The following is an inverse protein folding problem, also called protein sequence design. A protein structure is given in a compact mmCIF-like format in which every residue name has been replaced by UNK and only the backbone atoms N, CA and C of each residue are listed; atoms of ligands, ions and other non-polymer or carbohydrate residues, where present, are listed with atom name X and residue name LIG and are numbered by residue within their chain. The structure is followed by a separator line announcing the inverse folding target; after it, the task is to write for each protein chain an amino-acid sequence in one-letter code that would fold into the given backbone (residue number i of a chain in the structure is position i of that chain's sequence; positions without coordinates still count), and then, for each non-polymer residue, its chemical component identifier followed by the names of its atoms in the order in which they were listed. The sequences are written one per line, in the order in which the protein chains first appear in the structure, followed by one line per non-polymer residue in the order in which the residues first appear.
data_IF_581974601035
#
_entry.id   IF_581974601035
#
_cell.length_a   1.000
_cell.length_b   1.000
_cell.length_c   1.000
_cell.angle_alpha   90.00
_cell.angle_beta   90.00
_cell.angle_gamma   90.00
#
_symmetry.space_group_name_H-M   'P 1'
#
loop_
_entity.id
_entity.type
_entity.pdbx_description
1 polymer ?
#
# COMPACT_ATOMS: atom_id res chain seq x y z
N UNK A 1 -16.65 5.94 2.91
CA UNK A 1 -17.22 4.93 3.80
C UNK A 1 -17.81 5.52 5.71
N UNK A 2 -16.65 5.44 6.34
CA UNK A 2 -16.41 6.30 7.34
C UNK A 2 -17.52 7.18 7.73
N UNK A 3 -17.03 8.21 7.26
CA UNK A 3 -17.45 9.83 7.34
C UNK A 3 -19.59 9.35 6.95
N UNK A 4 -19.62 8.90 5.83
CA UNK A 4 -21.06 8.76 5.46
C UNK A 4 -21.56 7.58 6.43
N UNK A 5 -21.34 6.64 6.92
CA UNK A 5 -21.43 5.85 7.93
C UNK A 5 -21.90 6.60 9.27
N UNK A 6 -20.92 7.51 9.91
CA UNK A 6 -21.03 8.59 10.93
C UNK A 6 -22.22 9.31 10.91
N UNK A 7 -23.10 9.38 9.51
CA UNK A 7 -24.33 10.59 9.22
C UNK A 7 -23.73 11.72 8.69
N UNK A 8 -22.45 11.84 7.97
CA UNK A 8 -21.94 12.97 7.23
C UNK A 8 -22.58 13.01 6.06
N UNK A 9 -22.75 13.84 5.25
CA UNK A 9 -22.49 13.99 4.28
C UNK A 9 -21.83 14.24 3.19
N UNK A 10 -21.65 13.38 2.73
CA UNK A 10 -20.46 13.06 2.14
C UNK A 10 -20.34 13.41 0.53
N UNK A 11 -19.73 14.45 -0.17
CA UNK A 11 -19.84 14.05 -2.03
C UNK A 11 -18.24 13.91 -1.88
N UNK A 12 -17.99 12.94 -3.18
CA UNK A 12 -16.69 13.02 -3.55
C UNK A 12 -16.34 13.59 -4.89
N UNK A 13 -15.72 14.10 -4.99
CA UNK A 13 -15.14 14.75 -6.70
C UNK A 13 -13.48 13.81 -7.18
N UNK A 14 -14.23 13.37 -8.32
CA UNK A 14 -13.22 12.48 -8.93
C UNK A 14 -13.00 13.17 -10.29
N UNK A 15 -11.76 13.73 -10.97
CA UNK A 15 -11.37 13.92 -12.24
C UNK A 15 -11.56 12.84 -13.37
N UNK A 16 -11.93 11.52 -12.78
CA UNK A 16 -11.73 10.28 -13.98
C UNK A 16 -13.26 10.11 -14.01
N UNK A 17 -13.61 9.53 -14.88
CA UNK A 17 -14.63 9.01 -15.38
C UNK A 17 -15.52 7.78 -14.39
N UNK A 18 -14.06 7.29 -13.44
CA UNK A 18 -14.33 5.78 -12.83
C UNK A 18 -13.12 6.15 -11.56
N UNK A 19 -13.80 5.44 -10.68
CA UNK A 19 -13.52 5.40 -9.07
C UNK A 19 -11.53 4.68 -9.16
N UNK A 20 -11.37 5.24 -8.42
CA UNK A 20 -9.96 3.95 -8.09
C UNK A 20 -8.70 5.14 -8.51
N UNK A 21 -8.20 5.72 -8.85
CA UNK A 21 -7.47 6.72 -9.28
C UNK A 21 -6.29 5.87 -9.92
N UNK A 22 -4.89 5.31 -9.26
CA UNK A 22 -4.27 4.70 -9.69
C UNK A 22 -4.36 3.11 -9.86
N UNK A 23 -5.79 2.93 -9.23
CA UNK A 23 -6.36 1.10 -9.31
C UNK A 23 -7.10 1.09 -10.78
N UNK A 24 -6.21 1.74 -12.08
CA UNK A 24 -7.34 1.84 -12.95
C UNK A 24 -7.00 -0.09 -14.04
N UNK A 25 -7.87 -0.17 -14.94
CA UNK A 25 -7.35 -1.25 -15.98
C UNK A 25 -7.44 -0.26 -17.62
N UNK A 26 -6.59 -1.07 -18.41
CA UNK A 26 -6.55 -0.82 -19.57
C UNK A 26 -7.10 -1.56 -20.53
N UNK A 27 -7.21 -1.58 -21.51
CA UNK A 27 -8.13 -2.46 -22.22
C UNK A 27 -6.87 -2.94 -23.17
N UNK A 28 -6.94 -4.05 -23.34
CA UNK A 28 -5.54 -5.31 -24.28
C UNK A 28 -6.43 -6.19 -25.38
N UNK A 29 -5.67 -6.78 -26.07
CA UNK A 29 -6.17 -8.12 -26.83
C UNK A 29 -6.31 -9.35 -26.07
N UNK A 30 -5.95 -9.14 -24.67
CA UNK A 30 -6.14 -10.24 -23.65
C UNK A 30 -7.68 -10.04 -22.67
N UNK A 31 -8.05 -8.81 -23.29
CA UNK A 31 -8.88 -8.18 -22.47
C UNK A 31 -8.58 -7.45 -21.21
N UNK A 32 -9.45 -6.42 -20.32
CA UNK A 32 -8.81 -5.55 -19.35
C UNK A 32 -7.54 -6.39 -18.51
N UNK A 33 -6.59 -4.89 -18.43
CA UNK A 33 -5.49 -5.18 -16.96
C UNK A 33 -5.04 -4.18 -16.44
N UNK A 34 -4.55 -4.91 -15.46
CA UNK A 34 -4.11 -3.76 -14.40
C UNK A 34 -3.30 -3.21 -14.60
N UNK A 35 -3.29 -1.44 -15.07
CA UNK A 35 -2.06 -0.70 -14.94
C UNK A 35 -1.81 0.41 -13.40
N UNK A 36 -1.99 -0.45 -12.77
CA UNK A 36 -1.76 0.45 -11.19
C UNK A 36 -0.93 -0.79 -10.75
N UNK A 37 -1.38 -1.52 -9.06
CA UNK A 37 -1.20 -2.19 -8.40
C UNK A 37 -2.12 -3.26 -9.29
N UNK A 38 -1.32 -4.46 -8.92
CA UNK A 38 -2.19 -5.87 -9.35
C UNK A 38 -2.35 -6.96 -8.26
N UNK A 39 -2.18 -6.64 -7.75
CA UNK A 39 -2.17 -7.56 -6.06
C UNK A 39 -2.31 -7.03 -4.64
N UNK A 40 -3.00 -7.80 -4.07
CA UNK A 40 -3.32 -7.16 -2.71
C UNK A 40 -2.61 -7.79 -1.63
N UNK A 41 -2.55 -7.24 -0.59
CA UNK A 41 -1.33 -7.55 0.55
C UNK A 41 -2.55 -7.10 1.46
N UNK A 42 -2.17 -7.30 3.28
CA UNK A 42 -2.84 -6.79 4.04
C UNK A 42 -4.65 -6.92 3.76
N UNK A 43 -5.29 -7.94 3.52
CA UNK A 43 -6.55 -8.34 3.35
C UNK A 43 -7.45 -7.98 4.80
N UNK A 44 -6.72 -8.51 6.21
CA UNK A 44 -7.62 -7.88 7.07
C UNK A 44 -7.98 -6.14 7.47
N UNK A 45 -7.30 -5.70 6.65
CA UNK A 45 -7.11 -3.96 6.79
C UNK A 45 -8.26 -3.73 5.89
N UNK A 46 -8.55 -4.59 4.97
CA UNK A 46 -10.39 -3.98 4.62
C UNK A 46 -11.14 -4.84 4.31
N UNK A 47 -10.75 -5.61 5.38
CA UNK A 47 -12.12 -6.56 5.79
C UNK A 47 -12.44 -5.92 7.53
N UNK A 48 -11.26 -4.85 8.09
CA UNK A 48 -11.97 -4.35 9.21
C UNK A 48 -12.32 -2.94 8.94
N UNK A 49 -12.29 -2.37 7.51
CA UNK A 49 -12.90 -1.25 7.22
C UNK A 49 -14.27 -1.34 6.58
N UNK A 50 -14.31 -2.45 6.04
CA UNK A 50 -15.69 -2.87 5.70
C UNK A 50 -16.85 -3.25 7.12
N UNK A 51 -16.31 -3.83 7.71
CA UNK A 51 -17.11 -4.35 9.40
C UNK A 51 -17.25 -3.07 10.03
N UNK A 52 -16.24 -1.85 10.60
CA UNK A 52 -16.25 -0.97 10.98
C UNK A 52 -17.88 -0.49 10.33
N UNK A 53 -18.20 -0.25 9.28
CA UNK A 53 -19.13 0.28 8.76
C UNK A 53 -20.40 -0.56 8.21
N UNK A 54 -20.34 -1.60 9.06
CA UNK A 54 -21.70 -2.78 9.42
C UNK A 54 -21.55 -3.84 7.54
N UNK A 55 -20.67 -3.45 6.90
CA UNK A 55 -20.75 -4.29 5.60
C UNK A 55 -19.79 -5.64 5.85
N UNK A 56 -19.67 -6.58 4.85
CA UNK A 56 -18.39 -7.38 4.52
C UNK A 56 -17.82 -6.95 3.37
N UNK A 57 -16.49 -7.22 3.31
CA UNK A 57 -15.92 -7.13 2.51
C UNK A 57 -16.30 -7.97 0.99
N UNK A 58 -16.30 -9.42 1.46
CA UNK A 58 -16.65 -9.95 0.41
C UNK A 58 -18.39 -9.96 -0.48
N UNK A 59 -18.90 -9.34 -0.03
CA UNK A 59 -20.61 -8.74 -0.65
C UNK A 59 -20.04 -7.87 -2.03
N UNK A 60 -18.78 -7.29 -1.66
CA UNK A 60 -18.40 -5.99 -2.43
C UNK A 60 -17.36 -6.61 -3.66
N UNK A 61 -16.20 -7.56 -3.46
CA UNK A 61 -15.24 -8.14 -4.05
C UNK A 61 -14.92 -9.13 -3.60
N UNK A 62 -14.49 -9.97 -4.01
CA UNK A 62 -13.95 -11.35 -4.47
C UNK A 62 -12.71 -11.44 -4.43
N UNK A 63 -11.79 -12.04 -3.42
CA UNK A 63 -10.26 -11.72 -3.01
C UNK A 63 -10.14 -13.39 -3.45
N UNK A 64 -9.21 -13.54 -4.56
CA UNK A 64 -8.72 -15.07 -4.49
C UNK A 64 -7.14 -15.10 -4.20
N UNK A 65 -7.10 -15.70 -3.08
CA UNK A 65 -5.53 -16.02 -2.38
C UNK A 65 -4.75 -16.96 -3.50
N UNK A 66 -3.23 -16.61 -3.86
CA UNK A 66 -1.92 -16.80 -4.83
C UNK A 66 -1.57 -17.70 -4.10
N UNK A 67 -1.14 -19.09 -4.82
CA UNK A 67 -0.23 -19.53 -3.44
C UNK A 67 1.03 -19.69 -3.91
N UNK A 68 1.50 -19.00 -5.53
CA UNK A 68 3.06 -18.03 -5.75
C UNK A 68 2.59 -16.90 -5.37
N UNK A 69 3.62 -16.71 -4.39
CA UNK A 69 3.08 -14.67 -3.92
C UNK A 69 3.91 -14.16 -5.03
N UNK A 70 5.40 -14.66 -5.48
CA UNK A 70 5.63 -13.88 -6.83
C UNK A 70 7.06 -15.01 -7.39
N UNK A 71 7.10 -14.66 -8.71
CA UNK A 71 7.72 -15.44 -9.66
C UNK A 71 8.94 -14.75 -9.94
N UNK A 72 10.33 -14.71 -9.92
CA UNK A 72 11.18 -14.35 -10.39
C UNK A 72 12.47 -14.99 -11.36
N UNK A 73 12.86 -14.02 -12.25
CA UNK A 73 13.38 -14.86 -13.63
C UNK A 73 14.66 -13.68 -13.43
N UNK A 74 15.72 -14.74 -13.51
CA UNK A 74 17.26 -14.33 -14.35
C UNK A 74 17.56 -14.48 -15.71
N UNK A 75 18.58 -13.42 -16.41
CA UNK A 75 18.86 -14.07 -17.73
C UNK A 75 19.80 -15.37 -17.80
N UNK A 76 20.23 -15.62 -16.98
CA UNK A 76 20.65 -17.04 -17.20
C UNK A 76 19.63 -18.28 -16.72
N UNK A 77 18.70 -17.89 -17.02
CA UNK A 77 17.25 -19.20 -16.62
C UNK A 77 17.37 -19.22 -15.20
N UNK A 78 17.94 -19.12 -14.32
CA UNK A 78 17.57 -19.01 -13.06
C UNK A 78 16.19 -18.75 -12.92
N UNK A 79 15.05 -19.67 -11.87
CA UNK A 79 13.78 -19.37 -11.76
C UNK A 79 13.64 -19.38 -10.01
N UNK A 80 13.02 -18.23 -9.41
CA UNK A 80 12.35 -18.70 -8.01
C UNK A 80 11.37 -18.28 -7.71
N UNK A 81 10.21 -19.24 -7.35
CA UNK A 81 8.93 -18.46 -6.66
C UNK A 81 8.91 -18.61 -5.37
N UNK A 82 8.31 -17.54 -4.65
CA UNK A 82 8.21 -17.56 -3.20
C UNK A 82 6.96 -18.21 -2.99
N UNK A 83 6.43 -19.01 -1.95
CA UNK A 83 5.38 -19.40 -2.12
C UNK A 83 4.42 -19.13 -0.73
N UNK A 84 3.30 -19.10 -0.69
CA UNK A 84 2.10 -18.66 0.39
C UNK A 84 3.04 -19.84 1.62
N UNK A 85 3.33 -20.81 1.07
CA UNK A 85 3.84 -22.02 2.41
C UNK A 85 5.34 -21.59 2.62
N UNK A 86 6.09 -20.58 4.11
CA UNK A 86 7.11 -20.56 3.85
C UNK A 86 7.93 -21.60 3.85
N UNK A 87 7.88 -22.68 4.37
CA UNK A 87 8.66 -24.10 3.67
C UNK A 87 9.20 -24.37 2.40
N UNK A 88 7.92 -24.31 1.99
CA UNK A 88 7.76 -24.62 0.38
C UNK A 88 8.90 -23.37 -0.60
N UNK A 89 8.39 -22.26 0.09
CA UNK A 89 9.40 -20.75 -0.30
C UNK A 89 10.95 -20.78 0.24
N UNK A 90 11.41 -21.33 1.36
CA UNK A 90 12.53 -22.12 1.55
C UNK A 90 13.12 -22.89 1.20
N UNK A 91 12.50 -24.43 0.33
CA UNK A 91 12.82 -24.82 -0.28
C UNK A 91 13.33 -25.06 -1.96
N UNK A 92 12.83 -24.42 -2.28
CA UNK A 92 12.89 -23.50 -3.57
C UNK A 92 14.22 -22.79 -3.66
N UNK A 93 14.20 -21.95 -2.34
CA UNK A 93 15.63 -21.18 -2.20
C UNK A 93 16.57 -21.71 -1.94
N UNK A 94 17.12 -23.01 -1.08
CA UNK A 94 17.49 -24.16 -0.99
C UNK A 94 17.95 -24.97 -2.43
N UNK A 95 17.22 -25.45 -3.30
CA UNK A 95 17.05 -25.86 -4.47
C UNK A 95 17.62 -24.90 -5.64
N UNK A 96 17.31 -23.22 -5.40
CA UNK A 96 17.46 -22.85 -6.59
C UNK A 96 19.40 -22.14 -6.31
N UNK A 97 19.61 -21.79 -4.93
CA UNK A 97 20.71 -21.26 -4.53
C UNK A 97 21.73 -21.68 -3.65
N UNK A 98 21.25 -23.08 -2.98
CA UNK A 98 21.97 -23.88 -2.26
C UNK A 98 21.67 -23.75 -0.92
N UNK A 99 22.10 -24.46 0.42
CA UNK A 99 22.07 -24.14 2.01
C UNK A 99 22.46 -22.82 2.52
N UNK A 100 23.49 -22.52 1.88
CA UNK A 100 23.52 -20.72 3.04
C UNK A 100 22.59 -19.61 2.81
N UNK A 101 22.36 -19.84 1.22
CA UNK A 101 21.31 -18.31 0.76
C UNK A 101 19.99 -18.91 1.31
N UNK A 102 20.03 -20.37 1.72
CA UNK A 102 18.36 -20.79 2.45
C UNK A 102 18.42 -20.35 3.67
N UNK A 103 19.56 -20.62 4.46
CA UNK A 103 19.97 -19.72 5.81
C UNK A 103 19.80 -18.57 6.09
N UNK A 104 20.49 -17.97 4.91
CA UNK A 104 20.12 -16.75 5.32
C UNK A 104 19.12 -15.79 4.83
N UNK A 105 17.73 -16.58 3.95
CA UNK A 105 16.51 -16.17 3.62
C UNK A 105 15.82 -16.69 4.78
N UNK A 106 16.02 -17.76 5.71
CA UNK A 106 15.18 -17.98 6.74
C UNK A 106 15.62 -16.72 8.10
N UNK A 107 16.68 -16.73 8.28
CA UNK A 107 17.02 -15.35 9.05
C UNK A 107 16.68 -14.38 8.74
N UNK A 108 16.46 -13.60 7.14
CA UNK A 108 16.14 -12.40 6.95
C UNK A 108 14.53 -12.09 7.14
N UNK A 109 14.11 -13.61 6.89
CA UNK A 109 12.03 -13.68 6.96
C UNK A 109 12.43 -13.38 8.25
N UNK A 110 12.54 -14.09 9.29
CA UNK A 110 12.42 -13.88 10.96
C UNK A 110 12.74 -12.39 11.38
N UNK A 111 13.53 -11.59 10.76
CA UNK A 111 13.95 -10.43 11.24
C UNK A 111 12.97 -9.39 10.04
N UNK A 112 12.65 -10.12 9.23
CA UNK A 112 11.47 -8.94 8.53
C UNK A 112 10.28 -9.37 9.65
N UNK A 113 9.85 -10.26 9.81
CA UNK A 113 8.44 -10.62 11.04
C UNK A 113 8.42 -9.32 12.15
N UNK A 114 10.16 -9.94 13.04
CA UNK A 114 10.27 -8.91 13.91
C UNK A 114 9.85 -7.75 13.91
N UNK A 115 10.54 -7.05 12.59
CA UNK A 115 10.14 -5.31 12.44
C UNK A 115 8.84 -4.99 12.30
N UNK A 116 8.12 -6.10 11.33
CA UNK A 116 6.60 -5.70 11.64
C UNK A 116 5.93 -5.99 12.72
N UNK A 117 6.13 -6.85 13.38
CA UNK A 117 5.54 -7.17 14.51
C UNK A 117 5.78 -5.65 15.59
N UNK A 118 6.87 -5.17 15.49
CA UNK A 118 7.30 -4.07 16.72
C UNK A 118 6.69 -2.55 15.87
N UNK A 119 6.64 -2.63 14.38
CA UNK A 119 6.05 -1.32 13.35
C UNK A 119 4.68 -1.16 13.79
N UNK A 120 4.04 -2.42 13.34
CA UNK A 120 2.66 -2.70 12.85
C UNK A 120 1.67 -1.22 13.55
N UNK A 121 1.84 -1.58 15.10
CA UNK A 121 0.76 -0.94 15.59
C UNK A 121 1.74 0.91 15.99
N UNK A 122 2.50 1.01 16.50
CA UNK A 122 2.94 2.68 16.42
C UNK A 122 3.36 3.90 15.07
N UNK A 123 3.34 2.48 13.97
CA UNK A 123 3.46 3.57 12.59
C UNK A 123 2.52 2.89 11.32
N UNK A 124 1.97 2.08 11.59
CA UNK A 124 1.16 1.57 10.02
C UNK A 124 -0.45 1.47 10.68
N UNK A 125 -0.28 1.45 12.05
CA UNK A 125 -1.93 1.57 12.64
C UNK A 125 -2.37 2.59 13.50
N UNK A 126 -1.11 3.53 13.31
CA UNK A 126 -1.55 4.77 14.22
C UNK A 126 -1.91 6.21 12.91
N UNK A 127 -2.80 6.86 13.43
CA UNK A 127 -3.35 7.75 12.93
C UNK A 127 -2.76 9.04 12.94
N UNK A 128 -1.57 8.90 13.92
CA UNK A 128 -0.61 10.20 13.50
C UNK A 128 0.70 9.38 14.22
N UNK A 129 1.28 8.55 13.03
CA UNK A 129 2.65 8.17 13.39
C UNK A 129 3.84 8.86 13.60
N UNK A 130 4.40 8.88 14.44
CA UNK A 130 5.37 9.41 15.21
C UNK A 130 6.68 8.50 15.56
N UNK A 131 7.53 9.01 15.49
CA UNK A 131 9.38 8.50 15.65
C UNK A 131 9.11 8.59 17.04
N UNK A 132 8.64 9.05 17.93
CA UNK A 132 8.51 9.19 19.35
C UNK A 132 7.73 7.96 20.23
N UNK A 133 6.70 8.11 19.51
CA UNK A 133 6.08 6.38 19.51
C UNK A 133 6.26 5.05 19.65
N UNK A 134 7.81 5.11 18.87
CA UNK A 134 8.78 3.81 18.48
C UNK A 134 9.66 3.81 19.44
N UNK A 135 10.26 4.73 20.16
CA UNK A 135 11.12 4.81 21.21
C UNK A 135 11.03 3.84 22.34
N UNK A 136 9.60 3.98 23.08
CA UNK A 136 9.41 2.90 23.96
C UNK A 136 9.54 1.30 23.33
N UNK A 137 9.29 1.04 22.07
CA UNK A 137 9.08 -0.31 21.91
C UNK A 137 11.03 -0.72 21.77
N UNK A 138 11.70 0.45 20.81
CA UNK A 138 13.18 0.42 20.60
C UNK A 138 13.70 0.10 21.73
N UNK A 139 13.31 0.66 23.23
CA UNK A 139 14.07 0.52 24.40
C UNK A 139 13.62 -0.77 24.78
N UNK A 140 12.11 -1.40 24.63
CA UNK A 140 11.97 -2.86 25.00
C UNK A 140 12.89 -3.85 24.42
N UNK A 141 13.16 -3.65 22.79
CA UNK A 141 14.11 -5.00 21.92
C UNK A 141 15.04 -3.63 20.98
N UNK A 142 16.25 -4.23 22.01
CA UNK A 142 17.54 -3.13 21.46
C UNK A 142 17.75 -4.30 19.92
N UNK A 143 17.47 -5.74 20.25
CA UNK A 143 17.73 -6.45 19.15
C UNK A 143 17.20 -6.04 17.98
N UNK A 144 16.04 -5.49 17.91
CA UNK A 144 15.07 -5.02 16.91
C UNK A 144 15.19 -3.48 16.25
N UNK A 145 16.08 -2.58 16.95
CA UNK A 145 17.43 -1.75 16.70
C UNK A 145 18.00 -2.09 15.79
N UNK A 146 18.91 -3.17 15.95
CA UNK A 146 20.39 -3.46 14.88
C UNK A 146 19.29 -4.13 13.91
N UNK A 147 18.11 -4.78 13.94
CA UNK A 147 17.53 -5.63 12.91
C UNK A 147 17.34 -4.42 12.06
N UNK A 148 16.62 -3.34 12.42
CA UNK A 148 16.54 -1.38 12.00
C UNK A 148 17.34 -1.29 10.54
N UNK A 149 18.90 -1.72 10.93
CA UNK A 149 19.65 -1.14 10.37
C UNK A 149 19.85 0.42 9.96
N UNK A 150 19.38 1.22 10.59
CA UNK A 150 19.26 2.48 10.43
C UNK A 150 20.06 3.89 9.72
N UNK A 151 21.38 3.05 9.89
CA UNK A 151 22.35 3.78 9.15
C UNK A 151 22.53 3.67 7.75
N UNK A 152 21.82 2.34 7.22
CA UNK A 152 22.35 2.02 6.04
C UNK A 152 21.23 1.44 5.09
N UNK A 153 21.22 1.80 3.97
CA UNK A 153 20.35 1.88 2.98
C UNK A 153 19.65 0.57 2.87
N UNK A 154 18.31 -0.13 2.15
CA UNK A 154 18.06 -1.17 1.69
C UNK A 154 19.36 -1.81 1.13
N UNK A 155 19.79 -1.24 -0.07
CA UNK A 155 20.80 -1.99 -0.94
C UNK A 155 21.91 -2.87 0.20
N UNK A 156 22.39 -1.91 1.04
CA UNK A 156 23.72 -1.81 1.99
C UNK A 156 23.59 -2.67 2.56
N UNK A 157 22.01 -2.68 3.65
CA UNK A 157 21.54 -4.16 4.38
C UNK A 157 21.33 -5.12 3.68
N UNK A 158 20.65 -4.96 2.36
CA UNK A 158 20.35 -6.37 1.85
C UNK A 158 21.76 -7.18 1.47
N UNK A 159 22.59 -6.56 0.46
CA UNK A 159 24.44 -7.09 0.41
C UNK A 159 25.00 -7.53 1.52
N UNK A 160 24.62 -7.05 3.18
CA UNK A 160 25.53 -7.73 3.92
C UNK A 160 24.56 -8.30 3.89
N UNK A 161 23.20 -9.30 4.21
CA UNK A 161 22.34 -10.22 4.65
C UNK A 161 22.38 -11.42 3.67
N UNK A 162 22.62 -11.48 2.84
CA UNK A 162 22.79 -12.11 1.16
C UNK A 162 24.11 -12.58 0.65
N UNK A 163 24.28 -13.63 0.53
CA UNK A 163 25.71 -13.94 -0.34
C UNK A 163 25.60 -13.89 -1.32
N UNK A 164 23.86 -15.11 -1.65
CA UNK A 164 23.57 -14.79 -3.34
C UNK A 164 23.08 -13.18 -3.47
N UNK A 165 23.48 -12.90 -4.73
CA UNK A 165 23.47 -11.23 -4.78
C UNK A 165 22.04 -11.42 -5.90
N UNK A 166 21.49 -12.39 -6.00
CA UNK A 166 19.90 -12.37 -6.45
C UNK A 166 18.86 -11.77 -5.70
N UNK A 167 19.05 -12.85 -4.50
CA UNK A 167 18.20 -12.48 -3.53
C UNK A 167 18.15 -11.15 -2.87
N UNK A 168 19.46 -10.93 -2.71
CA UNK A 168 19.11 -9.38 -2.64
C UNK A 168 18.46 -8.21 -3.75
N UNK A 169 19.12 -8.26 -4.79
CA UNK A 169 18.35 -7.77 -6.00
C UNK A 169 16.63 -7.97 -5.70
N UNK A 170 16.10 -9.33 -5.49
CA UNK A 170 15.12 -9.86 -5.47
C UNK A 170 14.35 -8.93 -4.60
N UNK A 171 15.13 -8.75 -2.85
CA UNK A 171 14.26 -7.93 -2.12
C UNK A 171 14.77 -6.45 -2.38
N UNK A 172 15.68 -5.82 -2.80
CA UNK A 172 15.70 -4.19 -3.05
C UNK A 172 14.48 -4.11 -4.00
N UNK A 173 13.46 -5.02 -4.67
CA UNK A 173 12.42 -4.13 -5.36
C UNK A 173 11.66 -3.46 -4.39
N UNK A 174 11.83 -3.43 -2.71
CA UNK A 174 10.79 -3.48 -1.90
C UNK A 174 11.00 -1.53 -1.88
N UNK A 175 11.85 -0.67 -2.53
CA UNK A 175 12.27 0.67 -2.69
C UNK A 175 11.04 1.44 -3.94
N UNK A 176 11.08 0.14 -4.29
CA UNK A 176 9.83 0.62 -5.33
C UNK A 176 8.65 0.54 -4.44
N UNK A 177 7.59 0.76 -3.33
CA UNK A 177 6.81 1.08 -2.45
C UNK A 177 6.50 2.15 -2.07
N UNK A 178 8.02 3.21 -2.27
CA UNK A 178 8.05 4.35 -1.97
C UNK A 178 8.50 5.43 -2.74
N UNK A 179 8.93 4.82 -4.04
CA UNK A 179 8.95 5.31 -5.34
C UNK A 179 10.08 5.92 -5.11
N UNK A 180 11.01 5.31 -4.70
CA UNK A 180 12.61 5.46 -4.11
C UNK A 180 13.47 3.80 -5.06
N UNK A 181 14.93 4.49 -4.47
CA UNK A 181 16.15 3.87 -5.38
C UNK A 181 16.36 3.23 -3.97
N UNK A 182 16.80 1.41 -3.85
CA UNK A 182 17.57 0.95 -2.94
C UNK A 182 18.59 1.39 -1.97
N UNK A 183 19.23 2.47 -2.85
CA UNK A 183 20.74 3.10 -2.21
C UNK A 183 19.99 3.53 -1.50
N UNK A 184 19.13 4.17 -1.41
CA UNK A 184 18.58 6.17 -1.06
C UNK A 184 17.57 5.52 -0.01
N UNK A 185 17.20 4.33 -0.18
CA UNK A 185 15.73 4.18 0.62
C UNK A 185 16.14 3.42 1.76
N UNK A 186 15.42 3.20 3.21
CA UNK A 186 15.36 2.99 4.61
C UNK A 186 15.68 1.08 4.67
N UNK A 187 16.44 0.93 5.24
CA UNK A 187 16.59 -0.68 5.34
C UNK A 187 15.08 -0.87 6.22
N UNK A 188 14.67 -0.44 6.93
CA UNK A 188 13.16 -1.09 7.54
C UNK A 188 12.63 -1.69 6.30
N UNK A 189 12.19 -0.92 5.09
CA UNK A 189 11.50 -1.63 4.04
C UNK A 189 11.28 -2.97 3.86
N UNK A 190 12.59 -3.66 4.48
CA UNK A 190 12.87 -5.25 4.58
C UNK A 190 11.50 -5.79 5.18
N UNK A 191 10.87 -5.19 5.80
CA UNK A 191 9.15 -5.06 6.54
C UNK A 191 8.56 -5.66 5.46
N UNK A 192 8.58 -5.45 3.94
CA UNK A 192 7.79 -5.58 3.01
C UNK A 192 7.16 -7.17 3.17
N UNK A 193 8.77 -7.77 2.90
CA UNK A 193 8.63 -9.50 3.01
C UNK A 193 7.50 -9.81 3.44
N UNK A 194 7.77 -9.51 4.88
CA UNK A 194 6.84 -10.41 5.91
C UNK A 194 5.13 -9.60 5.50
N UNK A 195 4.97 -8.91 5.07
CA UNK A 195 3.80 -8.37 4.71
C UNK A 195 3.07 -9.37 3.33
N UNK A 196 4.07 -9.33 2.55
CA UNK A 196 4.11 -10.27 1.03
C UNK A 196 3.59 -11.71 1.80
N UNK A 197 4.54 -12.04 2.60
CA UNK A 197 4.67 -13.92 2.84
C UNK A 197 3.30 -13.78 3.94
N UNK A 198 2.35 -12.88 4.41
CA UNK A 198 1.10 -13.37 5.47
C UNK A 198 0.17 -13.88 3.85
N UNK A 199 0.39 -13.39 2.74
CA UNK A 199 -0.68 -13.57 1.38
C UNK A 199 -0.70 -12.60 1.09
N UNK A 200 -0.53 -13.44 -0.43
CA UNK A 200 -1.06 -11.98 -2.11
C UNK A 200 -1.93 -12.11 -2.37
N UNK A 201 -3.20 -11.53 -2.38
CA UNK A 201 -4.37 -11.99 -3.44
C UNK A 201 -4.82 -11.07 -4.79
N UNK A 202 -5.38 -11.63 -5.45
CA UNK A 202 -5.97 -10.78 -6.79
C UNK A 202 -7.12 -10.79 -6.09
N UNK A 203 -7.82 -9.53 -6.60
CA UNK A 203 -9.31 -9.41 -7.45
C UNK A 203 -9.49 -9.67 -8.42
N UNK A 204 -10.88 -10.42 -8.44
CA UNK A 204 -11.53 -11.58 -9.56
C UNK A 204 -11.89 -10.27 -10.44
N UNK A 205 -11.57 -10.18 -11.64
CA UNK A 205 -12.03 -8.92 -12.53
C UNK A 205 -10.83 -7.55 -12.59
N UNK A 206 -9.60 -7.85 -11.67
CA UNK A 206 -8.77 -6.66 -11.46
C UNK A 206 -8.92 -5.69 -10.36
N UNK A 207 -8.01 -4.98 -9.90
CA UNK A 207 -7.87 -4.42 -8.93
C UNK A 207 -9.07 -3.29 -8.59
N UNK A 208 -8.94 -3.07 -10.10
CA UNK A 208 -10.05 -1.73 -9.95
C UNK A 208 -11.66 -2.09 -9.03
N UNK A 209 -12.45 -4.05 -9.86
CA UNK A 209 -13.37 -3.90 -8.74
C UNK A 209 -13.34 -3.74 -7.29
N UNK A 210 -12.39 -4.03 -6.75
CA UNK A 210 -11.63 -3.24 -5.16
C UNK A 210 -12.63 -2.15 -4.85
N UNK A 211 -12.17 -0.94 -6.04
CA UNK A 211 -12.39 0.55 -6.38
C UNK A 211 -13.77 0.66 -5.95
N UNK A 212 -14.78 0.12 -7.47
CA UNK A 212 -15.83 -0.16 -7.43
C UNK A 212 -16.61 -0.53 -6.05
N UNK A 213 -16.38 -1.89 -5.64
CA UNK A 213 -16.89 -2.10 -4.46
C UNK A 213 -16.76 -1.20 -3.12
N UNK A 214 -16.12 -0.36 -3.31
CA UNK A 214 -15.84 0.51 -2.13
C UNK A 214 -16.75 1.70 -2.72
N UNK A 215 -16.26 1.97 -3.38
CA UNK A 215 -17.59 2.96 -4.13
C UNK A 215 -19.21 2.01 -4.02
N UNK A 216 -19.55 1.19 -3.96
CA UNK A 216 -20.75 0.78 -3.94
C UNK A 216 -21.30 0.64 -2.36
N UNK A 217 -20.39 0.54 -1.48
CA UNK A 217 -20.05 0.35 -0.18
C UNK A 217 -20.73 1.88 -0.19
N UNK A 218 -19.83 2.24 -0.12
CA UNK A 218 -20.14 3.86 0.10
C UNK A 218 -21.12 4.97 -0.08
N UNK A 219 -21.73 4.69 -1.66
CA UNK A 219 -23.51 4.52 -2.15
C UNK A 219 -24.28 4.05 -0.97
N UNK A 220 -24.32 2.78 -0.56
CA UNK A 220 -25.50 2.30 0.19
C UNK A 220 -25.08 3.16 1.39
N UNK A 221 -24.03 3.97 2.45
CA UNK A 221 -24.26 4.75 3.20
C UNK A 221 -24.73 6.11 3.01
N UNK A 222 -25.40 6.76 1.97
CA UNK A 222 -25.61 7.58 1.60
C UNK A 222 -24.21 8.48 1.18
N UNK A 223 -23.57 8.39 0.34
CA UNK A 223 -22.40 9.20 -0.43
C UNK A 223 -22.48 8.78 -1.54
N UNK A 224 -21.99 10.75 -2.10
CA UNK A 224 -22.47 10.66 -3.60
C UNK A 224 -21.22 11.21 -3.71
N UNK A 225 -21.17 10.41 -5.28
CA UNK A 225 -19.92 10.20 -6.39
C UNK A 225 -20.38 11.22 -7.57
N UNK A 226 -19.17 12.09 -7.62
CA UNK A 226 -19.83 12.66 -9.59
C UNK A 226 -17.74 12.88 -10.09
N UNK A 227 -18.22 12.07 -10.64
CA UNK A 227 -17.17 11.69 -12.32
C UNK A 227 -17.03 12.83 -12.72
N UNK A 228 -16.01 12.79 -13.42
CA UNK A 228 -15.68 14.03 -14.49
C UNK A 228 -15.38 15.64 -13.95
N UNK A 229 -15.07 15.38 -12.39
CA UNK A 229 -15.35 16.52 -11.69
C UNK A 229 -13.73 17.31 -11.43
N UNK A 230 -13.59 17.97 -12.17
CA UNK A 230 -12.02 18.32 -11.87
C UNK A 230 -11.79 19.50 -10.52
N UNK A 231 -10.92 19.37 -9.61
CA UNK A 231 -11.23 20.65 -8.56
C UNK A 231 -10.18 21.38 -9.15
N UNK A 232 -9.78 22.61 -9.74
CA UNK A 232 -8.86 23.90 -9.59
C UNK A 232 -8.30 24.57 -8.38
N UNK A 233 -9.20 24.36 -7.43
CA UNK A 233 -9.12 25.70 -6.74
C UNK A 233 -9.85 25.57 -5.34
N UNK A 234 -9.49 25.85 -4.19
CA UNK A 234 -10.56 26.03 -2.94
C UNK A 234 -10.24 27.33 -1.98
N UNK A 235 -10.91 27.69 -1.62
CA UNK A 235 -10.78 28.50 -0.50
C UNK A 235 -11.83 28.65 0.63
N UNK A 236 -11.62 29.57 1.76
CA UNK A 236 -12.02 29.24 3.07
C UNK A 236 -13.03 31.05 2.49
N UNK A 237 -14.33 30.59 2.53
CA UNK A 237 -15.06 31.88 2.50
C UNK A 237 -15.44 32.85 3.62
N UNK A 238 -15.76 33.97 3.19
CA UNK A 238 -16.15 34.51 4.74
C UNK A 238 -17.12 34.01 5.71
N UNK A 239 -18.16 33.22 5.23
CA UNK A 239 -18.86 31.84 6.33
C UNK A 239 -18.28 31.33 7.08
N UNK A 240 -16.62 30.84 6.86
CA UNK A 240 -15.91 29.98 7.67
C UNK A 240 -16.50 28.56 6.82
N UNK A 241 -17.02 28.47 5.58
CA UNK A 241 -17.61 27.29 4.69
C UNK A 241 -16.38 27.62 3.70
N UNK A 242 -15.90 26.33 3.21
CA UNK A 242 -14.80 26.18 1.97
C UNK A 242 -15.94 26.55 0.65
N UNK A 243 -15.21 26.93 -0.42
CA UNK A 243 -15.14 27.24 -1.91
C UNK A 243 -14.64 26.32 -2.39
N UNK A 244 -15.11 25.42 -3.11
CA UNK A 244 -14.46 24.58 -4.13
C UNK A 244 -14.98 25.10 -5.60
N UNK A 245 -13.87 25.20 -6.49
CA UNK A 245 -14.14 25.53 -7.78
C UNK A 245 -13.61 24.63 -8.79
N UNK A 246 -15.12 23.71 -9.22
CA UNK A 246 -14.71 22.40 -10.15
C UNK A 246 -15.48 22.95 -11.16
N UNK A 247 -15.12 22.54 -12.41
CA UNK A 247 -15.68 22.10 -14.15
C UNK A 247 -16.48 23.82 -13.84
N UNK A 248 -15.57 24.88 -13.75
CA UNK A 248 -16.13 26.64 -13.67
C UNK A 248 -17.90 26.66 -12.74
N UNK A 249 -17.21 25.62 -11.88
CA UNK A 249 -18.93 25.92 -10.80
C UNK A 249 -18.17 26.26 -9.32
N UNK A 250 -19.05 26.49 -8.81
CA UNK A 250 -18.32 27.15 -7.16
C UNK A 250 -19.55 25.83 -6.03
N UNK A 251 -18.63 24.88 -5.18
CA UNK A 251 -19.43 24.04 -4.44
C UNK A 251 -19.00 24.61 -3.33
N UNK A 252 -20.02 24.44 -2.24
CA UNK A 252 -20.14 24.98 -1.25
C UNK A 252 -19.89 23.60 0.25
N UNK A 253 -18.84 23.68 1.06
CA UNK A 253 -18.99 22.36 2.06
C UNK A 253 -18.46 23.41 3.42
N UNK A 254 -18.41 22.22 4.48
CA UNK A 254 -18.15 22.84 5.64
C UNK A 254 -16.51 22.14 6.08
N UNK A 255 -16.49 21.27 5.17
CA UNK A 255 -14.96 20.45 5.22
C UNK A 255 -14.49 20.21 3.81
N UNK A 256 -12.96 19.72 3.74
CA UNK A 256 -12.78 19.35 2.49
C UNK A 256 -11.48 18.23 3.26
N UNK A 257 -11.66 17.29 2.56
CA UNK A 257 -10.55 16.00 2.62
C UNK A 257 -9.86 15.58 1.47
N UNK A 258 -8.76 16.23 1.03
CA UNK A 258 -8.06 15.80 0.21
C UNK A 258 -6.92 14.81 -0.13
N UNK A 259 -7.56 13.55 -0.92
CA UNK A 259 -6.67 12.49 -1.38
C UNK A 259 -5.96 12.63 -2.45
N UNK A 260 -5.48 13.23 -2.73
CA UNK A 260 -5.24 13.59 -4.17
C UNK A 260 -2.94 13.60 -3.48
N UNK A 261 -2.13 13.96 -4.78
CA UNK A 261 -0.39 14.18 -4.15
C UNK A 261 -0.80 15.01 -3.39
N UNK A 262 0.04 14.74 -2.05
CA UNK A 262 0.24 15.97 -0.56
C UNK A 262 1.44 17.21 -1.65
N UNK A 263 2.23 16.59 -2.48
CA UNK A 263 3.27 17.37 -3.62
C UNK A 263 2.00 18.50 -4.42
N UNK A 264 1.16 18.15 -5.43
CA UNK A 264 -0.19 19.03 -5.72
C UNK A 264 -0.54 19.60 -4.70
N UNK A 265 -0.68 20.03 -3.19
CA UNK A 265 -1.00 20.85 -2.63
C UNK A 265 -0.05 21.72 -1.72
N UNK A 266 1.20 20.82 -1.85
CA UNK A 266 2.66 22.27 -1.83
C UNK A 266 3.20 22.89 -3.13
N UNK A 267 2.86 22.42 -4.35
CA UNK A 267 2.96 23.15 -5.45
C UNK A 267 1.94 24.30 -5.48
N UNK A 268 0.81 24.17 -4.63
CA UNK A 268 -0.36 25.06 -4.97
C UNK A 268 -1.26 24.95 -6.51
N UNK A 269 -1.36 23.80 -6.45
CA UNK A 269 -1.69 24.01 -7.81
C UNK A 269 -3.51 23.43 -6.96
N UNK A 270 -3.61 23.53 -6.41
CA UNK A 270 -5.28 24.19 -5.63
C UNK A 270 -5.83 25.29 -5.05
N UNK A 271 -4.46 26.47 -5.38
CA UNK A 271 -4.58 27.33 -5.14
C UNK A 271 -3.54 27.62 -3.99
N UNK A 272 -3.82 29.14 -3.49
CA UNK A 272 -2.78 29.83 -2.17
C UNK A 272 -3.04 29.37 -0.91
N UNK A 273 -5.07 29.07 -1.02
CA UNK A 273 -5.68 28.75 0.19
C UNK A 273 -5.75 27.18 0.48
N UNK A 274 -4.96 26.38 -0.40
CA UNK A 274 -4.64 24.78 0.32
C UNK A 274 -2.72 24.75 0.20
N UNK A 275 -1.88 25.33 0.19
CA UNK A 275 -0.92 25.34 -0.06
C UNK A 275 0.00 26.14 1.56
#
# INVERSE_FOLDING_TARGET
MRLAHGGVKVTVLERQATPGGKMRSLPSAAGMIDAGPTVLTMKPVFEALFREVGCQLADYATLIQEDILARHFWRDGTRLDLMRDPQASLENVRHSFGTAAADEFCKFSRDAQRLFDTLNEPMMQSATPALRRMIPEMLKSPSTVMTMDPLRSLAQSLGRRFSEPRLAQLFARYATYVGGLPQASPALLALIWHVESLGVWHVKGGMSQLAYGMEACAKNLGAEFRYDSYVTGFERGKSGKYQLECNDRFLSCDAVLFNGDPNALARGFLGPAAS
#
